data_IF_335535757461
#
_entry.id   IF_335535757461
#
_cell.length_a   1.000
_cell.length_b   1.000
_cell.length_c   1.000
_cell.angle_alpha   90.00
_cell.angle_beta   90.00
_cell.angle_gamma   90.00
#
_symmetry.space_group_name_H-M   'P 1'
#
loop_
_entity.id
_entity.type
_entity.pdbx_description
1 polymer ?
#
# COMPACT_ATOMS: atom_id res chain seq x y z
N UNK A 1 -5.43 10.19 -30.44
CA UNK A 1 -6.17 10.53 -29.55
C UNK A 1 -7.66 9.21 -29.07
N UNK A 2 -7.39 8.66 -29.94
CA UNK A 2 -8.66 7.02 -29.95
C UNK A 2 -7.94 6.16 -28.48
N UNK A 3 -6.41 5.96 -28.66
CA UNK A 3 -5.36 4.86 -27.68
C UNK A 3 -5.84 5.60 -26.38
N UNK A 4 -5.73 7.33 -26.06
CA UNK A 4 -5.76 7.87 -25.31
C UNK A 4 -7.13 7.91 -24.47
N UNK A 5 -8.34 7.75 -25.18
CA UNK A 5 -10.06 7.37 -24.86
C UNK A 5 -9.60 6.01 -24.21
N UNK A 6 -9.19 5.24 -24.95
CA UNK A 6 -9.33 3.43 -24.79
C UNK A 6 -8.22 3.57 -23.59
N UNK A 7 -7.75 4.03 -23.09
CA UNK A 7 -7.14 3.85 -21.72
C UNK A 7 -7.37 4.11 -20.83
N UNK A 8 -8.00 5.76 -20.73
CA UNK A 8 -9.03 6.63 -19.89
C UNK A 8 -10.49 6.00 -19.76
N UNK A 9 -10.72 4.90 -21.17
CA UNK A 9 -11.88 4.23 -20.72
C UNK A 9 -11.86 2.95 -19.79
N UNK A 10 -10.75 2.01 -19.60
CA UNK A 10 -10.42 1.20 -18.72
C UNK A 10 -9.45 1.42 -17.44
N UNK A 11 -9.56 2.51 -17.35
CA UNK A 11 -9.09 3.25 -15.79
C UNK A 11 -10.42 3.41 -15.28
N UNK A 12 -11.51 4.58 -15.97
CA UNK A 12 -13.07 4.85 -15.56
C UNK A 12 -13.62 3.29 -15.54
N UNK A 13 -13.77 2.54 -16.01
CA UNK A 13 -14.22 1.21 -16.10
C UNK A 13 -14.23 0.51 -14.39
N UNK A 14 -13.17 0.60 -13.46
CA UNK A 14 -13.12 0.78 -12.33
C UNK A 14 -13.38 1.24 -10.87
N UNK A 15 -14.02 2.44 -11.75
CA UNK A 15 -14.17 4.08 -10.73
C UNK A 15 -15.75 4.01 -10.60
N UNK A 16 -16.72 2.99 -10.19
CA UNK A 16 -17.88 3.41 -10.51
C UNK A 16 -18.58 4.25 -9.71
N UNK A 17 -19.15 5.52 -10.34
CA UNK A 17 -19.37 6.48 -10.10
C UNK A 17 -18.72 7.93 -9.86
N UNK A 18 -17.41 7.83 -10.17
CA UNK A 18 -16.69 8.52 -10.62
C UNK A 18 -16.97 10.03 -11.72
N UNK A 19 -16.57 11.68 -11.56
CA UNK A 19 -17.26 12.16 -12.48
C UNK A 19 -16.05 12.63 -13.45
N UNK A 20 -16.59 12.87 -14.41
CA UNK A 20 -15.33 13.55 -15.56
C UNK A 20 -15.92 15.58 -15.86
N UNK A 21 -14.57 15.94 -15.81
CA UNK A 21 -15.22 17.58 -16.06
C UNK A 21 -15.51 17.50 -17.95
N UNK A 22 -15.99 18.21 -17.85
CA UNK A 22 -16.71 18.40 -19.21
C UNK A 22 -15.46 18.94 -19.89
N UNK A 23 -14.52 20.08 -19.42
CA UNK A 23 -13.45 20.70 -20.11
C UNK A 23 -12.46 19.73 -20.65
N UNK A 24 -12.26 19.01 -20.34
CA UNK A 24 -11.98 17.26 -21.25
C UNK A 24 -12.14 17.49 -22.71
N UNK A 25 -13.17 17.60 -22.75
CA UNK A 25 -13.88 17.03 -24.13
C UNK A 25 -13.08 18.65 -25.28
N UNK A 26 -12.58 19.72 -24.48
CA UNK A 26 -11.35 20.44 -25.27
C UNK A 26 -10.28 19.92 -25.71
N UNK A 27 -9.70 19.80 -24.32
CA UNK A 27 -8.33 19.17 -24.08
C UNK A 27 -7.53 18.00 -24.76
N UNK A 28 -6.78 18.64 -25.81
CA UNK A 28 -6.31 17.68 -26.44
C UNK A 28 -5.13 16.75 -25.64
N UNK A 29 -5.86 15.54 -25.82
CA UNK A 29 -5.66 14.08 -25.17
C UNK A 29 -3.96 13.21 -25.58
N UNK A 30 -3.93 13.34 -26.72
CA UNK A 30 -2.67 13.32 -27.27
C UNK A 30 -1.29 13.99 -26.82
N UNK A 31 -1.92 14.80 -26.20
CA UNK A 31 -0.63 15.59 -25.50
C UNK A 31 -0.84 15.79 -24.08
N UNK A 32 -1.54 14.75 -23.67
CA UNK A 32 -1.25 14.48 -21.96
C UNK A 32 -0.29 13.51 -21.89
N UNK A 33 0.42 14.13 -20.43
CA UNK A 33 1.57 13.24 -19.63
C UNK A 33 1.31 12.18 -19.37
N UNK A 34 0.20 11.36 -18.46
CA UNK A 34 -0.30 10.56 -18.23
C UNK A 34 0.12 9.44 -19.63
N UNK A 35 -0.17 9.35 -20.56
CA UNK A 35 -0.07 8.50 -21.70
C UNK A 35 1.53 7.91 -21.33
N UNK A 36 1.19 6.38 -21.88
CA UNK A 36 2.62 5.66 -21.79
C UNK A 36 3.38 5.54 -23.28
N UNK A 37 4.44 5.27 -22.97
CA UNK A 37 5.64 4.91 -24.14
C UNK A 37 4.67 4.41 -25.08
N UNK A 38 5.04 4.65 -26.48
CA UNK A 38 4.44 3.08 -27.72
C UNK A 38 4.14 2.47 -27.20
N UNK A 39 3.19 1.54 -27.63
CA UNK A 39 3.36 -0.29 -27.39
C UNK A 39 2.85 -0.28 -26.29
N UNK A 40 2.88 0.39 -25.09
CA UNK A 40 1.95 0.00 -23.93
C UNK A 40 0.50 -0.07 -23.54
N UNK A 41 -0.13 -1.08 -22.95
CA UNK A 41 -1.39 -1.46 -22.96
C UNK A 41 -2.11 -1.20 -21.77
N UNK A 42 -1.05 -0.99 -20.82
CA UNK A 42 -1.57 -1.14 -19.13
C UNK A 42 -1.07 0.51 -18.79
N UNK A 43 -2.21 0.88 -18.24
CA UNK A 43 -1.30 1.83 -17.27
C UNK A 43 -0.70 1.74 -15.87
N UNK A 44 0.63 1.99 -15.54
CA UNK A 44 1.10 2.25 -13.99
C UNK A 44 0.53 3.01 -13.35
N UNK A 45 0.48 2.58 -11.82
CA UNK A 45 -0.38 3.37 -11.20
C UNK A 45 -0.24 4.97 -10.88
N UNK A 46 0.73 5.39 -11.33
CA UNK A 46 0.85 6.92 -11.19
C UNK A 46 0.97 7.57 -12.70
N UNK A 47 0.51 6.55 -13.61
CA UNK A 47 -0.44 7.33 -14.76
C UNK A 47 -1.65 7.32 -14.41
N UNK A 48 -2.22 5.99 -13.64
CA UNK A 48 -3.63 5.87 -13.49
C UNK A 48 -4.24 7.27 -12.81
N UNK A 49 -3.45 7.74 -11.74
CA UNK A 49 -3.65 8.86 -10.75
C UNK A 49 -3.27 10.37 -11.19
N UNK A 50 -2.69 10.11 -12.63
CA UNK A 50 -2.45 10.99 -12.97
C UNK A 50 -3.16 11.41 -14.67
N UNK A 51 -3.99 10.17 -14.88
CA UNK A 51 -4.92 10.26 -15.85
C UNK A 51 -6.52 10.78 -15.06
N UNK A 52 -6.79 10.63 -13.97
CA UNK A 52 -7.37 10.61 -13.07
C UNK A 52 -7.90 11.67 -12.71
N UNK A 53 -6.73 12.55 -12.43
CA UNK A 53 -6.15 13.92 -11.86
C UNK A 53 -6.66 14.73 -13.57
N UNK A 54 -6.20 14.80 -14.71
CA UNK A 54 -6.42 15.31 -15.60
C UNK A 54 -8.25 14.93 -16.19
N UNK A 55 -8.88 14.42 -15.97
CA UNK A 55 -10.26 13.97 -16.26
C UNK A 55 -11.20 14.51 -15.05
N UNK A 56 -11.01 14.33 -13.78
CA UNK A 56 -11.60 14.90 -12.81
C UNK A 56 -11.16 16.38 -12.37
N UNK A 57 -10.68 16.62 -12.75
CA UNK A 57 -10.40 18.37 -13.25
C UNK A 57 -10.31 19.18 -14.45
N UNK A 58 -10.54 18.56 -15.26
CA UNK A 58 -10.29 18.83 -16.90
C UNK A 58 -9.04 19.60 -16.92
N UNK A 59 -7.94 19.87 -16.43
CA UNK A 59 -6.88 20.75 -16.43
C UNK A 59 -5.43 20.42 -16.04
N UNK A 60 -5.78 19.68 -14.87
CA UNK A 60 -4.27 18.95 -14.05
C UNK A 60 -3.39 17.88 -14.91
N UNK A 61 -2.88 18.61 -15.83
CA UNK A 61 -1.80 17.05 -16.71
C UNK A 61 -0.40 16.89 -15.84
N UNK A 62 -0.36 16.59 -14.72
CA UNK A 62 0.66 15.88 -13.90
C UNK A 62 1.24 14.68 -14.49
N UNK A 63 2.87 14.90 -14.22
CA UNK A 63 3.57 13.93 -14.46
C UNK A 63 3.58 12.97 -13.91
N UNK A 64 3.87 11.51 -14.21
CA UNK A 64 3.25 10.43 -13.31
C UNK A 64 4.47 10.07 -12.67
N UNK A 65 6.05 10.68 -12.75
CA UNK A 65 6.71 10.44 -11.70
C UNK A 65 6.97 10.93 -10.93
N UNK A 66 6.13 12.32 -11.04
CA UNK A 66 5.75 12.91 -9.35
C UNK A 66 4.70 12.07 -8.60
N UNK A 67 3.44 11.24 -9.04
CA UNK A 67 2.63 10.48 -9.13
C UNK A 67 3.34 9.07 -7.76
N UNK A 68 4.29 8.92 -8.25
CA UNK A 68 5.24 7.63 -7.64
C UNK A 68 5.26 7.26 -6.48
N UNK A 69 4.97 8.36 -5.37
CA UNK A 69 4.50 8.27 -3.69
C UNK A 69 2.94 8.46 -3.31
N UNK A 70 2.19 8.61 -4.48
CA UNK A 70 0.82 9.02 -3.76
C UNK A 70 0.24 7.41 -4.19
N UNK A 71 -0.55 7.55 -3.07
CA UNK A 71 -1.53 6.71 -2.05
C UNK A 71 -2.74 6.60 -2.80
N UNK A 72 -3.15 8.15 -2.61
CA UNK A 72 -4.71 7.82 -3.34
C UNK A 72 -4.52 9.89 -3.97
N UNK A 73 -6.00 9.86 -4.06
CA UNK A 73 -6.10 11.05 -4.89
C UNK A 73 -8.02 11.57 -4.00
N UNK A 74 -7.95 12.61 -3.35
CA UNK A 74 -9.23 13.25 -3.20
C UNK A 74 -9.49 14.22 -3.56
N UNK A 75 -10.44 14.27 -4.76
CA UNK A 75 -11.21 15.23 -5.33
C UNK A 75 -13.10 15.51 -4.87
N UNK A 76 -13.64 16.66 -4.43
CA UNK A 76 -14.92 16.88 -4.40
C UNK A 76 -15.66 15.97 -3.40
N UNK A 77 -15.85 15.12 -4.04
CA UNK A 77 -16.80 13.24 -3.35
C UNK A 77 -16.65 12.68 -3.78
N UNK A 78 -15.09 12.05 -4.08
CA UNK A 78 -14.29 11.33 -4.10
C UNK A 78 -13.13 11.39 -3.73
N UNK A 79 -12.89 9.82 -3.59
CA UNK A 79 -11.49 9.55 -2.80
C UNK A 79 -10.79 8.36 -3.89
N UNK A 80 -10.05 8.30 -4.51
CA UNK A 80 -9.13 7.86 -5.44
C UNK A 80 -8.14 6.47 -4.87
N UNK A 81 -8.49 5.77 -4.11
CA UNK A 81 -7.43 5.17 -3.56
C UNK A 81 -6.47 3.65 -3.99
N UNK A 82 -5.16 3.75 -3.83
CA UNK A 82 -4.63 2.47 -4.59
C UNK A 82 -5.43 1.41 -3.68
N UNK A 83 -5.04 0.23 -4.73
CA UNK A 83 -6.05 -0.88 -4.27
C UNK A 83 -4.70 -1.66 -3.67
N UNK A 84 -3.54 -0.98 -3.03
CA UNK A 84 -2.88 -1.68 -2.25
C UNK A 84 -3.13 -1.69 -0.98
N UNK A 85 -4.39 -0.72 -0.40
CA UNK A 85 -4.37 -0.19 0.43
C UNK A 85 -5.79 -1.55 1.20
N UNK A 86 -6.51 -2.35 0.40
CA UNK A 86 -7.32 -2.85 -0.07
C UNK A 86 -7.15 -4.54 -0.14
N UNK A 87 -5.96 -4.75 -0.54
CA UNK A 87 -5.37 -6.08 -0.79
C UNK A 87 -4.80 -6.33 -0.23
N UNK A 88 -4.64 -7.94 -0.28
CA UNK A 88 -3.39 -9.04 0.16
C UNK A 88 -2.17 -8.77 -0.47
N UNK A 89 -0.94 -8.09 0.46
CA UNK A 89 0.05 -8.15 -0.44
C UNK A 89 1.38 -9.55 -0.51
N UNK A 90 -0.01 -10.18 -0.72
CA UNK A 90 0.41 -12.25 -1.27
C UNK A 90 0.67 -12.17 -2.68
N UNK A 91 -0.13 -11.36 -3.26
CA UNK A 91 -0.51 -11.12 -5.20
C UNK A 91 -0.06 -9.75 -5.41
N UNK A 92 0.38 -9.43 -6.34
CA UNK A 92 0.16 -8.54 -6.95
C UNK A 92 -0.59 -8.18 -8.26
N UNK A 93 -1.79 -8.58 -8.49
CA UNK A 93 -2.59 -8.56 -9.45
C UNK A 93 -3.20 -7.16 -9.64
N UNK A 94 -3.40 -6.51 -8.71
CA UNK A 94 -3.84 -5.21 -8.42
C UNK A 94 -2.92 -4.18 -8.17
N UNK A 95 -1.54 -4.55 -8.46
CA UNK A 95 -0.58 -3.30 -7.78
C UNK A 95 -0.52 -2.24 -8.46
N UNK A 96 -1.43 -2.20 -9.87
CA UNK A 96 -1.62 -0.78 -10.64
C UNK A 96 -3.03 -0.20 -10.48
N UNK A 97 -3.94 -0.44 -9.55
CA UNK A 97 -4.95 -0.61 -9.72
C UNK A 97 -5.53 0.59 -8.67
N UNK A 98 -6.22 1.05 -8.64
CA UNK A 98 -7.20 2.54 -7.98
C UNK A 98 -8.46 1.90 -7.68
N UNK A 99 -9.16 2.43 -6.85
CA UNK A 99 -10.46 1.84 -6.53
C UNK A 99 -10.89 3.23 -6.26
N UNK A 100 -12.15 3.65 -6.15
CA UNK A 100 -13.23 4.62 -6.09
C UNK A 100 -13.71 5.10 -4.84
N UNK A 101 -13.87 5.22 -3.32
CA UNK A 101 -14.25 5.58 -2.28
C UNK A 101 -15.00 6.52 -2.10
N UNK A 102 -16.13 6.98 -1.62
CA UNK A 102 -16.85 8.12 -1.75
C UNK A 102 -16.67 8.61 -0.76
N UNK A 103 -16.55 9.70 -0.66
CA UNK A 103 -15.92 10.85 0.62
C UNK A 103 -14.75 11.92 -0.30
N UNK A 104 -14.14 12.43 0.98
CA UNK A 104 -13.05 13.14 0.68
C UNK A 104 -12.50 13.70 2.18
N UNK A 105 -11.43 14.51 1.98
CA UNK A 105 -9.93 14.38 3.12
C UNK A 105 -11.02 15.70 3.77
N UNK A 106 -12.04 16.89 3.77
CA UNK A 106 -12.29 18.18 4.45
C UNK A 106 -11.44 19.11 3.66
N UNK A 107 -10.62 18.71 2.46
CA UNK A 107 -10.02 20.20 2.08
C UNK A 107 -10.14 20.35 0.48
N UNK A 108 -10.13 21.75 0.48
CA UNK A 108 -10.39 22.30 -0.87
C UNK A 108 -9.48 21.85 -2.05
N UNK A 109 -9.99 21.82 -3.53
CA UNK A 109 -8.61 21.51 -4.28
C UNK A 109 -9.06 20.05 -4.77
N UNK A 110 -8.07 19.46 -5.23
CA UNK A 110 -7.77 17.95 -5.40
C UNK A 110 -6.18 17.70 -4.58
N UNK A 111 -6.31 17.27 -3.86
CA UNK A 111 -5.23 16.45 -2.88
C UNK A 111 -4.55 14.82 -3.16
N UNK A 112 -3.38 15.16 -3.25
CA UNK A 112 -2.92 14.23 -3.74
C UNK A 112 -1.84 13.52 -2.55
N UNK A 113 -2.55 12.29 -1.83
CA UNK A 113 -2.49 11.70 -0.73
C UNK A 113 -1.18 10.79 -1.02
N UNK A 114 0.17 11.55 -0.07
CA UNK A 114 1.30 10.64 -0.27
C UNK A 114 1.67 10.08 0.87
N UNK A 115 2.58 9.02 0.55
CA UNK A 115 3.14 7.97 2.12
C UNK A 115 3.62 8.70 2.52
N UNK A 116 4.27 8.45 4.32
CA UNK A 116 5.12 9.13 4.85
C UNK A 116 6.43 8.62 4.52
N UNK A 117 7.64 9.66 4.67
CA UNK A 117 8.57 9.32 4.12
C UNK A 117 9.46 8.56 5.52
N UNK A 118 8.60 9.01 6.80
CA UNK A 118 9.82 7.79 7.61
C UNK A 118 8.54 7.21 8.70
N UNK A 119 7.56 5.99 8.03
CA UNK A 119 6.45 5.61 9.22
C UNK A 119 7.21 5.31 10.31
N UNK A 120 6.24 5.55 11.47
CA UNK A 120 7.28 5.16 12.72
C UNK A 120 6.66 3.96 12.94
N UNK A 121 7.70 3.18 13.83
CA UNK A 121 7.26 1.86 14.97
C UNK A 121 6.66 2.37 16.38
N UNK A 122 6.14 1.58 17.13
CA UNK A 122 5.63 1.73 18.81
C UNK A 122 7.63 1.05 19.35
N UNK A 123 8.16 2.19 19.78
CA UNK A 123 8.82 1.85 20.63
C UNK A 123 9.05 0.90 21.42
N UNK A 124 9.95 0.14 21.75
CA UNK A 124 9.97 -0.36 23.54
C UNK A 124 9.90 0.53 24.51
N UNK A 125 8.80 0.42 25.21
CA UNK A 125 8.83 0.94 26.68
C UNK A 125 9.99 0.76 27.66
N UNK A 126 10.88 0.92 28.09
CA UNK A 126 11.53 0.46 28.80
C UNK A 126 11.38 0.16 30.48
N UNK A 127 9.83 1.31 30.45
CA UNK A 127 9.35 1.17 31.94
C UNK A 127 8.15 -0.08 32.12
N UNK A 128 7.71 -0.26 30.84
CA UNK A 128 6.71 -2.25 31.27
C UNK A 128 8.04 -2.70 30.22
N UNK A 129 8.53 -3.50 31.49
CA UNK A 129 9.01 -4.68 31.42
C UNK A 129 8.50 -6.10 30.68
N UNK A 130 7.96 -5.91 29.78
CA UNK A 130 6.89 -6.97 29.08
C UNK A 130 8.08 -8.44 28.20
N UNK A 131 8.25 -9.46 29.20
CA UNK A 131 8.86 -10.67 29.17
C UNK A 131 8.14 -10.91 27.62
N UNK A 132 8.81 -11.13 26.34
CA UNK A 132 8.54 -11.31 24.65
C UNK A 132 9.21 -12.72 24.62
N UNK A 133 8.15 -13.73 24.84
CA UNK A 133 8.49 -15.01 24.62
C UNK A 133 7.99 -15.45 23.25
N UNK A 134 9.24 -16.10 22.56
CA UNK A 134 9.18 -16.59 21.04
C UNK A 134 9.04 -17.89 20.91
N UNK A 135 7.41 -18.64 21.02
CA UNK A 135 7.17 -20.04 21.12
C UNK A 135 7.71 -20.46 19.73
N UNK A 136 8.40 -22.41 19.90
CA UNK A 136 8.47 -22.97 18.53
C UNK A 136 7.03 -22.77 17.81
N UNK A 137 7.02 -22.84 16.08
CA UNK A 137 5.92 -22.83 15.43
C UNK A 137 5.25 -24.34 15.23
N UNK A 138 4.30 -24.85 15.72
CA UNK A 138 3.37 -25.50 16.10
C UNK A 138 3.51 -26.34 14.73
N UNK A 139 3.67 -25.59 13.33
CA UNK A 139 2.79 -26.08 12.11
C UNK A 139 1.41 -25.19 11.80
N UNK A 140 0.54 -24.59 13.19
CA UNK A 140 -0.52 -24.36 12.36
C UNK A 140 -0.69 -22.90 12.09
N UNK A 141 -1.72 -22.64 10.69
CA UNK A 141 -1.89 -21.69 10.27
C UNK A 141 -2.99 -20.78 10.91
N UNK A 142 -2.37 -20.31 12.01
CA UNK A 142 -3.67 -19.11 12.75
C UNK A 142 -3.71 -17.75 12.18
N UNK A 143 -4.86 -17.24 12.96
CA UNK A 143 -4.68 -15.33 12.75
C UNK A 143 -4.77 -15.35 14.68
N UNK A 144 -3.66 -14.64 14.54
CA UNK A 144 -3.22 -14.62 16.01
C UNK A 144 -3.18 -12.61 15.99
N UNK A 145 -3.71 -12.17 14.87
CA UNK A 145 -3.85 -10.82 14.49
C UNK A 145 -5.39 -9.75 14.43
N UNK A 146 -6.36 -10.19 15.11
CA UNK A 146 -7.62 -10.51 14.25
C UNK A 146 -8.36 -9.00 15.26
N UNK A 147 -7.60 -8.45 15.79
CA UNK A 147 -8.04 -7.39 16.69
C UNK A 147 -6.78 -5.76 15.67
N UNK A 148 -6.79 -6.38 14.48
CA UNK A 148 -5.54 -5.44 13.85
C UNK A 148 -6.78 -4.44 12.86
N UNK A 149 -6.60 -3.45 12.97
CA UNK A 149 -7.15 -1.97 12.16
C UNK A 149 -5.92 -0.91 11.54
N UNK A 150 -6.55 -0.89 10.40
CA UNK A 150 -5.68 0.37 9.71
C UNK A 150 -6.60 1.76 10.02
N UNK A 151 -6.08 2.89 9.78
CA UNK A 151 -6.87 4.17 10.24
C UNK A 151 -5.81 4.82 9.34
N UNK A 152 -6.20 6.12 8.74
CA UNK A 152 -5.86 7.19 7.84
C UNK A 152 -6.14 8.63 8.41
N UNK A 153 -4.63 8.93 8.57
CA UNK A 153 -4.91 10.18 9.33
C UNK A 153 -3.27 10.92 8.61
N UNK A 154 -4.08 12.37 8.60
CA UNK A 154 -2.89 13.91 7.83
C UNK A 154 -2.13 13.93 8.66
N UNK A 155 -0.50 14.52 8.43
CA UNK A 155 -0.01 15.27 9.02
C UNK A 155 0.07 16.83 8.74
N UNK A 156 0.61 18.05 9.63
CA UNK A 156 0.36 19.22 8.87
C UNK A 156 1.28 19.68 7.78
N UNK A 157 1.93 18.68 7.09
CA UNK A 157 2.96 18.44 6.15
C UNK A 157 1.65 19.16 4.90
N UNK A 158 2.05 20.10 3.83
CA UNK A 158 1.32 20.37 2.60
C UNK A 158 2.30 21.00 1.91
N UNK A 159 2.50 20.64 0.83
CA UNK A 159 2.73 21.01 -0.66
C UNK A 159 2.26 21.66 -2.18
N UNK A 160 1.71 22.54 -1.45
CA UNK A 160 1.21 23.35 -2.95
C UNK A 160 2.02 22.86 -4.06
N UNK A 161 0.89 22.05 -5.59
CA UNK A 161 1.87 22.08 -6.99
C UNK A 161 1.42 22.90 -7.23
N UNK A 162 2.37 23.50 -8.08
CA UNK A 162 3.11 24.64 -9.29
C UNK A 162 2.13 24.06 -10.44
N UNK A 163 0.89 24.66 -10.73
CA UNK A 163 0.03 24.17 -11.65
C UNK A 163 0.35 25.31 -13.00
N UNK A 164 1.05 26.55 -13.22
CA UNK A 164 1.83 27.23 -13.76
C UNK A 164 0.74 28.81 -14.04
N UNK A 165 -0.48 28.56 -13.40
CA UNK A 165 -0.93 29.47 -13.89
C UNK A 165 -0.64 31.10 -12.52
N UNK A 166 -0.21 31.89 -12.74
CA UNK A 166 0.30 32.73 -12.27
C UNK A 166 -0.82 33.98 -11.89
N UNK A 167 -1.17 34.02 -10.41
CA UNK A 167 -2.06 34.78 -9.97
C UNK A 167 -3.39 33.95 -9.20
N UNK A 168 -3.76 32.99 -9.06
CA UNK A 168 -4.37 31.81 -8.23
C UNK A 168 -4.21 32.09 -7.03
N UNK A 169 -4.59 32.46 -5.86
CA UNK A 169 -4.66 32.53 -4.66
C UNK A 169 -4.97 31.09 -4.03
N UNK A 170 -6.04 30.22 -4.41
CA UNK A 170 -6.09 29.39 -3.85
C UNK A 170 -5.28 27.75 -4.40
N UNK A 171 -4.81 26.82 -3.52
CA UNK A 171 -4.35 25.70 -3.66
C UNK A 171 -5.08 25.00 -3.68
N UNK A 172 -5.13 24.69 -5.37
CA UNK A 172 -6.09 23.88 -5.62
C UNK A 172 -5.91 22.83 -5.78
N UNK A 173 -4.53 22.19 -6.15
CA UNK A 173 -3.75 21.19 -6.47
C UNK A 173 -2.82 21.05 -5.25
N UNK A 174 -2.64 20.06 -4.02
CA UNK A 174 -1.34 19.89 -3.44
C UNK A 174 -1.12 18.59 -2.73
N UNK A 175 0.06 18.32 -2.84
CA UNK A 175 0.51 16.70 -1.61
C UNK A 175 0.17 17.20 -0.28
N UNK A 176 -0.31 16.05 0.40
CA UNK A 176 -0.79 15.92 1.54
C UNK A 176 -0.36 14.83 2.17
N UNK A 177 0.99 14.50 3.23
CA UNK A 177 1.65 13.61 3.50
C UNK A 177 0.41 12.41 4.70
N UNK A 178 0.35 11.33 4.25
CA UNK A 178 -0.57 10.60 4.86
C UNK A 178 -0.44 9.52 5.61
N UNK A 179 -0.18 9.54 6.81
CA UNK A 179 -0.23 8.33 7.75
C UNK A 179 -1.11 7.26 7.75
N UNK A 180 -1.11 5.84 7.02
CA UNK A 180 -1.47 4.61 7.41
C UNK A 180 -0.80 4.29 8.45
N UNK A 181 -2.00 4.18 10.00
CA UNK A 181 -1.34 3.43 10.68
C UNK A 181 -2.02 2.55 11.28
N UNK A 182 -1.49 1.29 11.32
CA UNK A 182 -1.65 0.02 12.10
C UNK A 182 -2.27 0.33 13.65
N UNK A 183 -3.41 -0.16 14.14
CA UNK A 183 -3.57 -0.64 15.84
C UNK A 183 -4.37 -2.02 16.31
N UNK A 184 -3.95 -2.19 17.36
CA UNK A 184 -4.36 -3.61 17.85
C UNK A 184 -5.26 -3.33 19.07
N UNK A 185 -6.44 -3.72 19.03
CA UNK A 185 -7.69 -3.44 19.98
C UNK A 185 -7.03 -1.83 21.23
N UNK A 186 -7.45 -1.19 19.61
CA UNK A 186 -7.34 0.76 20.19
C UNK A 186 -6.06 0.98 20.49
N UNK A 187 -4.87 0.25 20.37
CA UNK A 187 -3.50 0.78 20.42
C UNK A 187 -2.56 1.07 19.27
N UNK A 188 -2.11 2.15 18.98
CA UNK A 188 -1.38 2.34 18.25
C UNK A 188 -0.19 1.35 18.10
N UNK A 189 0.10 1.10 16.70
CA UNK A 189 1.21 0.22 16.89
C UNK A 189 2.28 0.33 15.70
N UNK A 190 2.03 0.96 14.78
CA UNK A 190 3.32 1.46 13.89
C UNK A 190 2.52 2.51 12.62
N UNK A 191 2.91 3.12 11.98
CA UNK A 191 2.59 4.01 10.89
C UNK A 191 3.65 2.86 9.81
N UNK A 192 2.39 2.58 8.65
CA UNK A 192 3.08 2.20 7.14
C UNK A 192 3.74 1.93 5.91
N UNK A 193 4.15 1.92 5.73
CA UNK A 193 4.20 2.45 3.64
C UNK A 193 4.28 1.26 3.14
N UNK A 194 3.20 1.46 2.44
CA UNK A 194 2.36 0.02 1.53
C UNK A 194 3.49 0.01 0.35
N UNK A 195 3.85 1.04 -0.32
CA UNK A 195 5.00 0.71 -1.69
C UNK A 195 5.93 -0.28 -1.69
N UNK A 196 7.08 0.22 -0.44
CA UNK A 196 8.29 -0.64 -1.01
C UNK A 196 7.78 -2.45 -1.01
N UNK A 197 6.88 -2.40 -0.19
CA UNK A 197 6.21 -4.23 -0.16
C UNK A 197 5.39 -4.82 -1.79
N UNK A 198 5.12 -3.40 -2.38
CA UNK A 198 4.45 -3.64 -3.89
C UNK A 198 5.45 -3.70 -4.82
N UNK A 199 6.54 -3.55 -4.43
CA UNK A 199 7.88 -3.65 -5.71
C UNK A 199 8.02 -4.85 -5.86
N UNK A 200 8.36 -4.87 -7.30
CA UNK A 200 8.66 -5.80 -7.94
C UNK A 200 10.17 -6.28 -7.75
N UNK A 201 10.75 -5.52 -7.74
CA UNK A 201 12.45 -5.11 -7.55
C UNK A 201 13.05 -5.03 -6.43
N UNK A 202 11.84 -5.45 -5.63
CA UNK A 202 12.02 -5.72 -4.49
C UNK A 202 12.95 -6.82 -3.51
N UNK A 203 14.08 -6.80 -3.43
CA UNK A 203 14.97 -8.32 -3.01
C UNK A 203 14.52 -9.06 -1.79
N UNK A 204 14.23 -8.03 -0.64
CA UNK A 204 13.91 -8.05 0.64
C UNK A 204 12.55 -8.63 0.96
N UNK A 205 11.47 -8.78 -0.55
CA UNK A 205 9.91 -9.27 -0.57
C UNK A 205 9.99 -10.19 -1.34
N UNK A 206 9.70 -11.51 -1.07
CA UNK A 206 9.10 -12.54 -1.65
C UNK A 206 8.12 -13.10 -1.67
N UNK A 207 7.56 -13.55 -2.72
CA UNK A 207 5.70 -14.44 -2.46
C UNK A 207 6.42 -15.80 -2.96
N UNK A 208 5.96 -16.24 -2.11
CA UNK A 208 6.25 -18.07 -2.35
C UNK A 208 5.00 -18.11 -3.17
N UNK A 209 5.65 -18.89 -4.31
CA UNK A 209 4.87 -19.32 -5.55
C UNK A 209 5.17 -21.02 -5.90
N UNK A 210 5.98 -21.22 -4.92
CA UNK A 210 6.38 -23.01 -4.73
C UNK A 210 5.13 -24.23 -4.50
N UNK A 211 4.77 -24.67 -5.76
CA UNK A 211 3.71 -25.62 -5.40
C UNK A 211 4.53 -27.11 -4.85
N UNK A 212 4.20 -27.16 -3.48
CA UNK A 212 4.34 -28.51 -3.11
C UNK A 212 4.31 -30.03 -3.48
N UNK A 213 5.25 -30.78 -3.68
CA UNK A 213 4.97 -31.80 -4.88
C UNK A 213 4.52 -32.89 -3.68
N UNK A 214 4.69 -33.13 -2.21
CA UNK A 214 5.07 -34.48 -1.15
C UNK A 214 4.47 -33.53 -0.05
N UNK A 215 3.40 -34.05 0.51
CA UNK A 215 2.97 -34.03 2.00
C UNK A 215 3.86 -34.35 3.11
N UNK A 216 5.13 -33.46 3.58
CA UNK A 216 6.05 -33.91 5.31
C UNK A 216 5.21 -32.90 6.09
N UNK A 217 4.56 -33.86 7.51
CA UNK A 217 4.51 -33.99 8.41
C UNK A 217 5.21 -33.14 9.23
N UNK A 218 6.82 -32.57 9.12
CA UNK A 218 8.29 -32.19 9.79
C UNK A 218 8.35 -30.89 9.54
N UNK A 219 8.02 -30.32 10.57
CA UNK A 219 8.05 -28.79 10.80
C UNK A 219 9.85 -28.68 11.48
N UNK A 220 10.43 -27.78 10.28
CA UNK A 220 11.63 -27.76 10.65
C UNK A 220 11.71 -27.08 12.15
N UNK A 221 12.36 -27.31 13.15
CA UNK A 221 12.64 -26.89 14.55
C UNK A 221 13.49 -25.41 14.88
N UNK A 222 14.02 -24.94 13.44
CA UNK A 222 14.27 -23.76 13.53
C UNK A 222 13.39 -22.34 13.51
N UNK A 223 11.73 -22.74 13.05
CA UNK A 223 10.86 -22.24 13.07
C UNK A 223 9.97 -21.49 14.36
N UNK A 224 10.01 -20.22 14.56
CA UNK A 224 9.70 -19.62 15.70
C UNK A 224 8.08 -18.64 15.82
N UNK A 225 7.33 -18.80 16.19
CA UNK A 225 5.61 -18.43 15.78
C UNK A 225 5.90 -17.11 16.64
N UNK A 226 5.43 -16.19 15.74
CA UNK A 226 5.12 -14.27 16.26
C UNK A 226 3.60 -14.60 16.15
N UNK A 227 3.28 -14.21 17.28
CA UNK A 227 1.83 -14.03 17.89
C UNK A 227 0.82 -12.65 17.97
N UNK A 228 1.18 -11.77 18.25
CA UNK A 228 1.56 -10.58 18.61
C UNK A 228 2.22 -9.71 18.29
N UNK A 229 2.05 -7.78 18.48
CA UNK A 229 2.67 -7.00 17.57
C UNK A 229 3.93 -6.98 18.67
N UNK A 230 4.13 -7.44 19.52
CA UNK A 230 5.05 -6.86 20.64
C UNK A 230 6.26 -8.13 20.24
N UNK A 231 6.06 -9.20 19.88
CA UNK A 231 6.95 -10.07 19.51
C UNK A 231 7.23 -9.83 17.96
N UNK A 232 6.05 -9.38 17.26
CA UNK A 232 7.04 -8.60 15.72
C UNK A 232 7.95 -7.61 15.77
N UNK A 233 7.38 -6.91 16.79
CA UNK A 233 8.35 -5.64 17.00
C UNK A 233 9.74 -5.96 18.27
N UNK A 234 10.24 -6.96 18.90
CA UNK A 234 11.25 -7.43 19.60
C UNK A 234 11.50 -8.73 19.05
N UNK A 235 12.25 -9.10 17.62
CA UNK A 235 12.42 -10.22 17.53
C UNK A 235 13.58 -11.21 17.92
N UNK A 236 13.55 -12.14 18.06
CA UNK A 236 15.21 -12.49 18.49
C UNK A 236 15.79 -12.06 18.01
N UNK A 237 17.09 -11.85 18.82
CA UNK A 237 18.61 -11.55 17.72
C UNK A 237 19.40 -12.85 17.13
N UNK A 238 19.08 -13.80 17.19
CA UNK A 238 19.38 -14.65 16.48
C UNK A 238 18.48 -15.24 15.50
N UNK A 239 17.14 -14.31 14.88
CA UNK A 239 16.92 -14.07 13.60
C UNK A 239 17.26 -13.92 12.31
N UNK A 240 16.95 -15.19 11.31
CA UNK A 240 17.96 -14.83 10.07
C UNK A 240 19.26 -15.69 9.93
N UNK A 241 19.74 -16.50 11.48
CA UNK A 241 20.82 -17.12 11.81
C UNK A 241 20.54 -18.75 11.65
N UNK A 242 20.06 -18.63 13.15
CA UNK A 242 19.75 -19.91 13.51
C UNK A 242 18.05 -19.72 13.84
N UNK A 243 17.04 -19.06 13.59
CA UNK A 243 15.79 -18.90 13.61
C UNK A 243 14.81 -18.48 12.58
N UNK A 244 14.11 -18.87 12.08
CA UNK A 244 13.27 -17.81 11.41
C UNK A 244 12.07 -17.69 11.63
N UNK A 245 11.36 -16.41 11.88
CA UNK A 245 10.20 -16.11 12.22
C UNK A 245 8.52 -16.01 11.28
N UNK A 246 7.70 -16.82 12.27
CA UNK A 246 6.33 -17.01 11.18
C UNK A 246 5.17 -15.92 11.59
N UNK A 247 5.29 -15.19 11.22
CA UNK A 247 3.99 -14.27 11.72
C UNK A 247 2.61 -15.12 11.29
N UNK A 248 1.75 -15.22 12.59
CA UNK A 248 0.52 -15.94 12.17
C UNK A 248 -0.58 -15.18 11.83
N UNK A 249 -0.50 -14.54 11.04
CA UNK A 249 -1.71 -13.86 10.48
C UNK A 249 -2.86 -14.70 8.95
N UNK A 250 -2.75 -15.74 9.45
CA UNK A 250 -3.73 -16.50 8.35
C UNK A 250 -5.22 -15.92 7.92
N UNK A 251 -4.99 -16.19 6.60
CA UNK A 251 -6.54 -15.46 5.74
C UNK A 251 -7.11 -13.98 6.47
N UNK A 252 -6.09 -13.12 7.05
CA UNK A 252 -6.19 -11.74 7.61
C UNK A 252 -5.23 -10.57 6.87
N UNK A 253 -5.64 -10.62 5.17
CA UNK A 253 -5.03 -9.71 4.57
C UNK A 253 -4.31 -8.06 4.80
N UNK A 254 -4.85 -7.80 6.26
CA UNK A 254 -4.81 -6.59 6.79
C UNK A 254 -3.71 -6.61 7.81
N UNK A 255 -3.72 -7.88 8.34
CA UNK A 255 -2.64 -7.91 9.23
C UNK A 255 -1.24 -8.68 8.74
N UNK A 256 -1.49 -9.41 7.48
CA UNK A 256 -1.00 -9.98 6.56
C UNK A 256 0.14 -8.51 5.95
N UNK A 257 -0.75 -7.01 5.45
CA UNK A 257 0.24 -6.31 5.31
C UNK A 257 0.53 -5.30 6.39
N UNK A 258 0.28 -5.37 6.95
CA UNK A 258 0.27 -4.45 8.43
C UNK A 258 2.25 -5.26 8.73
N UNK A 259 2.03 -6.35 8.80
CA UNK A 259 3.10 -7.35 9.01
C UNK A 259 4.26 -7.31 8.31
N UNK A 260 4.03 -7.24 7.14
CA UNK A 260 4.90 -7.16 5.88
C UNK A 260 5.28 -5.87 5.55
N UNK A 261 4.67 -4.87 6.07
CA UNK A 261 5.52 -3.28 5.92
C UNK A 261 6.28 -2.79 6.96
N UNK A 262 5.66 -3.57 8.24
CA UNK A 262 6.08 -3.49 9.59
C UNK A 262 7.90 -3.90 9.47
N UNK A 263 7.80 -5.33 8.88
CA UNK A 263 9.21 -5.77 8.45
C UNK A 263 10.09 -5.32 7.90
N UNK A 264 9.64 -5.35 6.67
CA UNK A 264 10.30 -4.57 5.66
C UNK A 264 10.90 -3.43 6.11
N UNK A 265 10.18 -2.26 6.68
CA UNK A 265 10.52 -1.20 7.88
C UNK A 265 11.69 -1.48 8.54
N UNK A 266 11.71 -2.57 9.39
CA UNK A 266 12.62 -2.83 10.46
C UNK A 266 14.01 -3.17 9.28
N UNK A 267 13.97 -3.63 8.09
CA UNK A 267 15.03 -4.04 6.91
C UNK A 267 14.59 -5.93 7.62
N UNK A 268 14.12 -6.37 7.77
CA UNK A 268 13.93 -7.71 7.93
C UNK A 268 13.91 -7.99 6.14
N UNK A 269 14.42 -9.48 5.55
CA UNK A 269 13.35 -9.99 4.68
C UNK A 269 12.78 -11.04 4.72
N UNK A 270 11.23 -10.82 3.92
CA UNK A 270 10.03 -11.63 3.91
C UNK A 270 10.07 -12.31 3.16
N UNK A 271 9.58 -13.38 3.12
CA UNK A 271 8.63 -14.12 2.85
C UNK A 271 7.15 -14.12 2.47
N UNK A 272 6.68 -13.98 1.61
CA UNK A 272 5.24 -13.47 1.76
C UNK A 272 4.60 -15.29 1.04
N UNK A 273 3.66 -16.45 2.32
CA UNK A 273 3.16 -17.08 2.04
C UNK A 273 1.75 -17.34 1.40
N UNK A 274 1.56 -18.40 0.48
CA UNK A 274 0.10 -18.32 0.31
C UNK A 274 -0.89 -18.30 1.13
N UNK A 275 -2.11 -18.10 1.28
CA UNK A 275 -3.17 -18.15 2.54
C UNK A 275 -3.61 -19.63 2.72
N UNK A 276 -3.37 -20.69 1.33
CA UNK A 276 -4.02 -21.76 1.78
C UNK A 276 -2.68 -22.36 0.48
N UNK A 277 -2.29 -24.13 1.39
CA UNK A 277 -1.27 -24.85 1.15
C UNK A 277 -0.03 -24.52 1.31
N UNK A 278 0.41 -24.06 2.11
CA UNK A 278 1.74 -23.58 2.83
C UNK A 278 2.42 -24.99 3.43
N UNK A 279 3.65 -25.44 2.61
CA UNK A 279 4.34 -26.55 3.01
C UNK A 279 5.30 -25.68 3.43
N UNK A 280 5.84 -25.81 5.01
CA UNK A 280 6.67 -25.41 6.03
C UNK A 280 8.10 -25.99 5.61
N UNK A 281 8.47 -26.89 4.56
CA UNK A 281 9.26 -27.61 4.13
C UNK A 281 10.05 -27.38 3.05
N UNK A 282 9.10 -25.97 2.35
CA UNK A 282 9.53 -25.75 0.86
C UNK A 282 9.44 -24.22 0.99
#
# INVERSE_FOLDING_TARGET
SLHALSLATQTFADLPGATINLKIISTPLHQSLWLPPQGVRFLSRGQKFACIAVFESGLYNIDPIVMKDVIAISSRNSIFASALLHNDPGSLDHVNDVRRVVGNVGKTGMVLMVAPQAPRTKGVNLNEFRLVCHNPFNGKSEDSFRSTSLHLTFTEFELPVDVGERGAIDKDLCFVETLIQVYDRDQWIADIDVLPVSQNDNDAVRRNTVKCTGFSPTIPSILVSIDNWEELLDVPKDLGKLRVAVVRAHDNWLARLAAACICQQKGFRIVINPSKDVCWQC
#
